data_IF_065616425078
#
_entry.id   IF_065616425078
#
_cell.length_a   1.000
_cell.length_b   1.000
_cell.length_c   1.000
_cell.angle_alpha   90.00
_cell.angle_beta   90.00
_cell.angle_gamma   90.00
#
_symmetry.space_group_name_H-M   'P 1'
#
loop_
_entity.id
_entity.type
_entity.pdbx_description
1 polymer ?
#
# COMPACT_ATOMS: atom_id res chain seq x y z
N UNK A 1 -8.31 -1.58 0.71
CA UNK A 1 -8.00 -0.69 -0.12
C UNK A 1 -9.22 -0.50 -1.55
N UNK A 2 -9.45 -1.08 -2.26
CA UNK A 2 -10.49 -1.12 -3.61
C UNK A 2 -11.49 -0.54 -3.31
N UNK A 3 -12.42 -1.04 -2.25
CA UNK A 3 -13.64 0.02 -1.52
C UNK A 3 -13.34 1.00 -1.28
N UNK A 4 -12.18 1.52 -0.79
CA UNK A 4 -12.02 2.94 -0.13
C UNK A 4 -12.07 3.78 -1.51
N UNK A 5 -11.23 3.35 -2.46
CA UNK A 5 -10.64 3.82 -3.56
C UNK A 5 -12.12 4.11 -4.14
N UNK A 6 -13.47 3.21 -4.50
CA UNK A 6 -14.33 3.26 -5.05
C UNK A 6 -15.18 4.68 -4.24
N UNK A 7 -15.50 4.49 -3.05
CA UNK A 7 -15.82 5.67 -2.19
C UNK A 7 -15.22 6.53 -2.68
N UNK A 8 -13.95 6.96 -2.77
CA UNK A 8 -13.16 8.17 -2.64
C UNK A 8 -13.50 8.72 -4.48
N UNK A 9 -13.50 7.86 -5.21
CA UNK A 9 -13.49 8.07 -6.28
C UNK A 9 -14.94 9.08 -6.92
N UNK A 10 -16.01 8.56 -5.81
CA UNK A 10 -17.28 8.77 -6.52
C UNK A 10 -17.57 10.10 -5.83
N UNK A 11 -16.71 10.36 -5.20
CA UNK A 11 -16.29 11.61 -4.33
C UNK A 11 -15.61 13.03 -5.27
N UNK A 12 -15.00 12.63 -6.67
CA UNK A 12 -14.46 12.98 -7.66
C UNK A 12 -12.71 12.97 -7.04
N UNK A 13 -12.26 12.04 -6.51
CA UNK A 13 -10.78 12.12 -6.19
C UNK A 13 -9.92 11.63 -7.23
N UNK A 14 -9.22 11.54 -8.16
CA UNK A 14 -8.46 10.66 -8.86
C UNK A 14 -7.62 9.76 -8.08
N UNK A 15 -7.59 8.61 -8.55
CA UNK A 15 -7.01 7.89 -7.99
C UNK A 15 -5.81 6.73 -8.50
N UNK A 16 -4.91 6.74 -8.29
CA UNK A 16 -3.73 5.93 -8.79
C UNK A 16 -3.62 4.52 -7.61
N UNK A 17 -3.99 3.40 -7.88
CA UNK A 17 -3.88 2.00 -7.00
C UNK A 17 -2.87 1.76 -7.38
N UNK A 18 -1.91 1.11 -6.82
CA UNK A 18 -0.27 0.63 -7.11
C UNK A 18 -0.49 -1.04 -6.48
N UNK A 19 -0.43 -1.55 -7.44
CA UNK A 19 -0.54 -3.50 -7.17
C UNK A 19 0.55 -4.06 -7.86
N UNK A 20 1.01 -5.41 -7.41
CA UNK A 20 2.20 -5.80 -7.96
C UNK A 20 1.38 -6.39 -9.72
N UNK A 21 2.09 -7.01 -10.58
CA UNK A 21 1.34 -7.31 -11.83
C UNK A 21 0.08 -8.87 -11.69
N UNK A 22 0.81 -9.24 -10.62
CA UNK A 22 -0.29 -10.48 -10.69
C UNK A 22 -1.24 -10.45 -9.78
N UNK A 23 -1.54 -8.86 -8.69
CA UNK A 23 -3.02 -8.46 -8.51
C UNK A 23 -3.36 -7.82 -9.29
N UNK A 24 -2.85 -7.00 -10.47
CA UNK A 24 -3.52 -5.89 -11.74
C UNK A 24 -4.41 -7.14 -12.01
N UNK A 25 -3.83 -8.35 -12.58
CA UNK A 25 -4.57 -9.48 -13.11
C UNK A 25 -5.71 -10.17 -12.61
N UNK A 26 -5.54 -10.49 -11.38
CA UNK A 26 -6.59 -10.39 -10.32
C UNK A 26 -8.15 -9.38 -10.60
N UNK A 27 -7.42 -8.33 -10.28
CA UNK A 27 -8.59 -6.94 -9.87
C UNK A 27 -9.36 -7.02 -11.62
N UNK A 28 -8.34 -6.77 -12.35
CA UNK A 28 -9.24 -6.57 -13.95
C UNK A 28 -9.91 -8.01 -14.04
N UNK A 29 -9.79 -8.87 -14.22
CA UNK A 29 -10.32 -10.28 -14.25
C UNK A 29 -11.49 -10.31 -13.09
N UNK A 30 -12.13 -9.25 -12.09
CA UNK A 30 -12.59 -9.70 -11.27
C UNK A 30 -14.16 -8.41 -12.07
N UNK A 31 -13.77 -7.25 -11.90
CA UNK A 31 -14.21 -6.06 -12.33
C UNK A 31 -13.29 -5.09 -13.02
N UNK A 32 -14.00 -3.79 -13.92
CA UNK A 32 -13.83 -3.07 -14.62
C UNK A 32 -13.66 -1.93 -13.60
N UNK A 33 -12.43 -1.26 -12.93
CA UNK A 33 -12.30 -0.06 -12.37
C UNK A 33 -13.24 1.14 -12.29
N UNK A 34 -13.75 2.18 -11.99
CA UNK A 34 -14.35 2.97 -12.02
C UNK A 34 -13.64 4.03 -12.80
N UNK A 35 -14.19 4.97 -13.49
CA UNK A 35 -13.25 6.28 -14.27
C UNK A 35 -12.27 6.76 -13.19
N UNK A 36 -12.36 7.27 -12.50
CA UNK A 36 -11.70 8.22 -11.02
C UNK A 36 -10.34 7.19 -11.03
N UNK A 37 -10.59 5.66 -10.76
CA UNK A 37 -9.49 4.99 -10.58
C UNK A 37 -8.88 4.38 -11.33
N UNK A 38 -7.44 4.74 -11.42
CA UNK A 38 -5.95 3.70 -12.33
C UNK A 38 -6.14 3.08 -11.93
N UNK A 39 -5.42 1.56 -12.44
CA UNK A 39 -4.76 0.51 -11.47
C UNK A 39 -3.32 1.04 -12.48
N UNK A 40 -2.13 0.91 -11.71
CA UNK A 40 -0.81 0.78 -11.59
C UNK A 40 -0.47 -0.06 -11.23
N UNK A 41 1.05 -0.92 -11.98
CA UNK A 41 1.63 -2.05 -11.40
C UNK A 41 2.94 -1.88 -11.61
N UNK A 42 3.54 -2.72 -10.56
CA UNK A 42 5.39 -2.94 -10.00
C UNK A 42 5.75 -4.38 -10.60
N UNK A 43 6.63 -4.35 -11.51
CA UNK A 43 6.44 -6.17 -11.43
C UNK A 43 6.42 -6.58 -10.26
N UNK A 44 6.50 -8.21 -10.39
CA UNK A 44 5.87 -9.21 -9.69
C UNK A 44 7.68 -9.37 -8.63
N UNK A 45 7.84 -8.61 -7.86
CA UNK A 45 9.39 -9.18 -6.75
C UNK A 45 8.63 -10.28 -5.90
N UNK A 46 7.45 -10.52 -5.87
CA UNK A 46 7.16 -11.44 -4.77
C UNK A 46 6.72 -12.12 -4.94
N UNK A 47 7.18 -13.67 -3.97
CA UNK A 47 5.92 -15.20 -4.51
C UNK A 47 4.74 -14.83 -4.38
N UNK A 48 3.99 -16.11 -5.25
CA UNK A 48 2.59 -15.85 -5.89
C UNK A 48 1.97 -15.20 -4.59
N UNK A 49 0.98 -14.66 -4.67
CA UNK A 49 -0.11 -14.78 -4.07
C UNK A 49 -1.23 -15.27 -3.61
N UNK A 50 -1.52 -16.43 -4.57
CA UNK A 50 -1.92 -17.58 -4.40
C UNK A 50 -1.52 -18.37 -3.51
N UNK A 51 -0.17 -18.38 -3.62
CA UNK A 51 0.64 -19.16 -2.34
C UNK A 51 1.07 -18.77 -1.27
N UNK A 52 0.73 -17.45 -0.71
CA UNK A 52 1.16 -16.59 0.25
C UNK A 52 1.44 -17.62 1.51
N UNK A 53 0.04 -18.13 1.63
CA UNK A 53 -0.39 -18.66 3.20
C UNK A 53 1.01 -20.03 3.02
N UNK A 54 1.69 -20.24 2.03
CA UNK A 54 2.62 -21.62 2.48
C UNK A 54 3.98 -21.07 3.10
N UNK A 55 4.17 -19.88 3.05
CA UNK A 55 5.41 -19.21 3.84
C UNK A 55 4.82 -17.76 4.38
N UNK A 56 3.90 -17.49 5.10
CA UNK A 56 3.65 -15.85 5.22
C UNK A 56 4.40 -15.15 6.08
N UNK A 57 5.44 -15.60 6.54
CA UNK A 57 6.82 -14.49 6.99
C UNK A 57 7.48 -14.22 5.90
N UNK A 58 8.00 -15.31 4.93
CA UNK A 58 9.02 -14.90 3.93
C UNK A 58 8.03 -13.80 2.67
N UNK A 59 6.92 -14.69 2.93
CA UNK A 59 5.92 -13.40 1.80
C UNK A 59 6.22 -11.66 2.60
N UNK A 60 5.69 -11.70 3.77
CA UNK A 60 5.92 -10.07 4.39
C UNK A 60 7.55 -9.89 4.19
N UNK A 61 8.15 -10.44 4.50
CA UNK A 61 10.04 -10.29 4.41
C UNK A 61 10.17 -10.06 2.93
N UNK A 62 9.50 -10.49 1.26
CA UNK A 62 9.66 -9.93 0.22
C UNK A 62 8.99 -8.88 -0.25
N UNK A 63 7.48 -8.42 0.96
CA UNK A 63 6.72 -7.06 1.05
C UNK A 63 7.15 -5.76 1.39
N UNK A 64 8.28 -6.29 2.33
CA UNK A 64 9.29 -5.29 2.91
C UNK A 64 11.06 -5.08 2.47
N UNK A 65 11.71 -6.09 1.63
CA UNK A 65 12.08 -5.27 1.01
C UNK A 65 12.64 -5.37 -0.52
N UNK A 66 11.23 -6.17 -1.15
CA UNK A 66 11.67 -6.04 -2.41
C UNK A 66 10.34 -4.88 -3.04
N UNK A 67 9.28 -4.30 -2.27
CA UNK A 67 8.42 -4.13 -3.24
C UNK A 67 8.99 -1.80 -2.90
N UNK A 68 9.66 -1.69 -2.12
CA UNK A 68 10.15 -0.43 -2.50
C UNK A 68 10.44 0.27 -3.24
N UNK A 69 11.68 -0.26 -3.66
CA UNK A 69 12.41 0.51 -5.34
C UNK A 69 11.72 0.15 -6.40
N UNK A 70 10.85 -0.53 -6.84
CA UNK A 70 9.78 -0.69 -7.77
C UNK A 70 8.54 0.25 -7.52
N UNK A 71 8.43 0.39 -6.62
CA UNK A 71 6.96 1.66 -6.52
C UNK A 71 7.85 2.84 -6.13
N UNK A 72 8.71 3.49 -5.65
CA UNK A 72 9.63 4.65 -5.64
C UNK A 72 9.93 5.04 -6.26
N UNK A 73 10.70 4.55 -7.30
CA UNK A 73 11.65 4.82 -8.11
C UNK A 73 11.21 4.83 -9.48
N UNK A 74 10.07 3.94 -9.68
CA UNK A 74 9.89 3.48 -11.08
C UNK A 74 8.49 4.00 -11.22
N UNK A 75 7.44 3.58 -10.15
CA UNK A 75 6.38 4.00 -10.51
C UNK A 75 5.89 5.46 -10.09
N UNK A 76 6.22 6.10 -8.76
CA UNK A 76 6.01 7.26 -8.28
C UNK A 76 6.57 8.35 -8.90
N UNK A 77 8.15 7.85 -9.63
CA UNK A 77 8.33 9.12 -10.11
C UNK A 77 7.75 9.57 -11.99
N UNK A 78 7.07 8.40 -12.33
CA UNK A 78 6.15 8.43 -13.70
C UNK A 78 5.11 9.28 -13.29
N UNK A 79 4.49 9.72 -12.08
CA UNK A 79 2.99 10.25 -11.85
C UNK A 79 3.55 11.67 -11.70
N UNK A 80 3.12 12.50 -12.69
CA UNK A 80 3.41 13.78 -12.24
C UNK A 80 3.12 14.67 -11.31
N UNK A 81 2.24 14.32 -10.81
CA UNK A 81 1.74 15.26 -9.31
C UNK A 81 0.98 14.17 -8.30
N UNK A 82 1.82 13.73 -7.07
CA UNK A 82 0.96 12.91 -6.23
C UNK A 82 0.77 14.05 -5.36
N UNK A 83 -0.48 14.09 -4.72
CA UNK A 83 -1.22 15.08 -3.81
C UNK A 83 -0.96 14.30 -2.20
N UNK A 84 -1.03 13.20 -2.37
CA UNK A 84 -1.38 12.28 -0.88
C UNK A 84 -1.08 10.89 -1.20
N UNK A 85 -0.37 10.37 -0.32
CA UNK A 85 -0.40 8.65 -0.25
C UNK A 85 -1.27 8.04 0.45
N UNK A 86 -2.22 7.17 0.41
CA UNK A 86 -2.40 6.00 1.29
C UNK A 86 -1.77 4.68 1.46
N UNK A 87 -1.07 4.70 2.27
CA UNK A 87 -0.57 3.65 2.49
C UNK A 87 -1.54 2.36 3.56
N UNK A 88 -1.05 1.16 2.96
CA UNK A 88 -1.57 0.05 4.46
C UNK A 88 -0.81 -0.11 5.50
N UNK A 89 -1.40 0.50 6.55
CA UNK A 89 -0.29 0.48 7.78
C UNK A 89 0.64 -0.82 8.08
N UNK A 90 0.75 -1.96 7.86
CA UNK A 90 1.72 -2.71 7.56
C UNK A 90 2.64 -2.86 6.20
N UNK A 91 2.43 -1.63 5.99
CA UNK A 91 4.01 -1.37 4.59
C UNK A 91 4.28 -0.15 4.81
N UNK A 92 5.54 -0.18 6.05
CA UNK A 92 5.73 0.62 6.53
C UNK A 92 6.71 1.53 5.46
N UNK A 93 7.88 1.26 4.60
CA UNK A 93 8.55 1.77 3.66
C UNK A 93 7.54 3.03 2.99
N UNK A 94 5.99 2.76 2.82
CA UNK A 94 5.18 3.29 1.75
C UNK A 94 5.08 4.97 2.73
N UNK A 95 5.50 4.82 4.08
CA UNK A 95 5.39 6.11 4.85
C UNK A 95 6.70 6.78 4.39
N UNK A 96 8.19 6.06 4.81
CA UNK A 96 9.06 6.78 4.62
C UNK A 96 9.51 6.87 2.61
N UNK A 97 8.89 6.34 1.93
CA UNK A 97 9.13 6.89 0.26
C UNK A 97 8.19 8.09 1.08
N UNK A 98 7.52 8.28 1.22
CA UNK A 98 6.62 9.69 1.23
C UNK A 98 7.05 10.88 1.70
N UNK A 99 7.58 10.62 2.82
CA UNK A 99 8.69 11.42 3.85
C UNK A 99 9.31 12.19 2.86
N UNK A 100 10.64 11.14 2.41
CA UNK A 100 11.49 11.45 1.57
C UNK A 100 11.00 12.13 0.05
N UNK A 101 9.52 12.45 -0.11
CA UNK A 101 9.65 12.92 -1.33
C UNK A 101 8.84 13.70 -0.58
N UNK A 102 8.40 14.31 0.02
CA UNK A 102 8.14 15.39 0.72
C UNK A 102 6.05 15.01 0.51
N UNK A 103 5.59 13.87 0.44
CA UNK A 103 4.45 14.07 -0.27
C UNK A 103 3.55 13.99 1.23
N UNK A 104 2.54 14.37 1.67
CA UNK A 104 1.46 13.77 2.74
C UNK A 104 1.24 12.63 3.09
N UNK A 105 0.80 11.63 3.54
CA UNK A 105 0.77 10.05 4.06
C UNK A 105 -0.39 9.47 5.20
N UNK A 106 -1.07 9.28 4.79
CA UNK A 106 -2.51 8.71 5.52
C UNK A 106 -2.25 7.50 5.14
N UNK A 107 -1.93 6.36 7.08
CA UNK A 107 -2.13 5.23 6.88
C UNK A 107 -3.30 4.24 7.37
N UNK A 108 -3.97 3.69 6.30
CA UNK A 108 -5.06 2.97 6.39
C UNK A 108 -4.65 1.66 7.52
N UNK A 109 -5.19 1.20 8.41
CA UNK A 109 -5.67 -0.11 9.13
C UNK A 109 -6.96 -0.16 8.89
N UNK A 110 -6.86 -1.55 8.15
CA UNK A 110 -7.97 -2.35 7.74
C UNK A 110 -9.32 -3.00 8.71
N UNK A 111 -8.41 -3.24 9.67
CA UNK A 111 -8.48 -4.01 10.79
C UNK A 111 -9.34 -3.52 11.67
N UNK A 112 -9.98 -3.65 12.89
CA UNK A 112 -11.05 -3.33 14.13
C UNK A 112 -10.15 -2.44 14.60
N UNK A 113 -10.37 -1.35 15.10
CA UNK A 113 -10.16 -0.35 15.69
C UNK A 113 -9.80 -0.64 16.95
N UNK A 114 -10.48 -1.43 17.75
CA UNK A 114 -10.11 -2.34 19.06
C UNK A 114 -8.34 -2.95 19.00
N UNK A 115 -8.07 -3.31 17.60
CA UNK A 115 -7.08 -4.49 17.40
C UNK A 115 -5.87 -2.97 17.14
N UNK A 116 -6.28 -2.64 16.75
CA UNK A 116 -5.20 -1.00 16.51
C UNK A 116 -4.90 -0.53 17.90
N UNK A 117 -5.56 -0.44 18.93
CA UNK A 117 -5.29 0.20 20.22
C UNK A 117 -4.65 -1.04 20.89
N UNK A 118 -5.17 -2.34 20.99
CA UNK A 118 -4.18 -3.77 21.72
C UNK A 118 -2.65 -3.07 20.86
N UNK A 119 -2.81 -3.01 19.39
CA UNK A 119 -1.10 -2.93 18.50
C UNK A 119 -0.26 -1.64 19.39
N UNK A 120 -1.38 -0.29 19.67
CA UNK A 120 -0.52 0.53 20.36
C UNK A 120 0.10 0.25 21.64
N UNK A 121 -0.79 0.17 22.36
CA UNK A 121 -0.37 -0.37 23.89
C UNK A 121 0.43 -1.28 24.16
N UNK A 122 0.62 -2.64 23.59
CA UNK A 122 1.28 -3.58 23.47
C UNK A 122 3.21 -3.03 23.24
N UNK A 123 3.60 -2.85 23.68
CA UNK A 123 5.52 -1.94 23.58
C UNK A 123 6.49 -2.92 22.92
N UNK A 124 6.17 -3.60 22.03
CA UNK A 124 6.93 -3.72 20.98
C UNK A 124 6.61 -3.48 19.47
N UNK A 125 5.57 -3.15 19.22
CA UNK A 125 5.33 -3.08 17.65
C UNK A 125 5.23 -1.33 17.15
N UNK A 126 4.60 -1.07 18.21
CA UNK A 126 3.80 0.63 17.55
C UNK A 126 5.20 1.75 17.56
N UNK A 127 5.90 1.66 18.39
CA UNK A 127 6.28 3.24 18.78
C UNK A 127 8.13 2.84 17.90
N UNK A 128 8.53 2.31 17.24
CA UNK A 128 9.57 1.93 16.34
C UNK A 128 10.35 2.05 15.07
N UNK A 129 9.09 1.10 14.75
CA UNK A 129 9.34 0.90 13.32
C UNK A 129 8.11 1.44 12.35
N UNK A 130 6.98 2.24 12.83
CA UNK A 130 5.56 2.82 11.83
C UNK A 130 5.38 3.88 11.74
N UNK A 131 6.18 4.86 13.12
CA UNK A 131 6.05 6.37 13.31
C UNK A 131 6.92 6.80 13.38
N UNK A 132 8.22 7.60 12.43
CA UNK A 132 9.11 8.14 12.75
C UNK A 132 8.90 8.88 13.93
N UNK A 133 9.32 8.93 14.87
CA UNK A 133 9.64 9.97 16.18
C UNK A 133 9.35 11.05 15.35
N UNK A 134 9.27 12.22 15.97
CA UNK A 134 9.19 13.81 15.42
C UNK A 134 10.87 14.40 16.06
#
# INVERSE_FOLDING_TARGET
MMLLCTRLASKGVLISLVVTKEWLGFLTSAQEPPPNVRLLSIPNVLPSEVSRAADVTGFMEAVHTNMEEPADHRLLSSIETVSLIIADMFISWAADVAWRRGIPVALLYPMAATVFSCSCHSTSWFVRDILPLA
#
